data_IF_347616170701
#
_entry.id   IF_347616170701
#
_cell.length_a   1.000
_cell.length_b   1.000
_cell.length_c   1.000
_cell.angle_alpha   90.00
_cell.angle_beta   90.00
_cell.angle_gamma   90.00
#
_symmetry.space_group_name_H-M   'P 1'
#
loop_
_entity.id
_entity.type
_entity.pdbx_description
1 polymer ?
#
# COMPACT_ATOMS: atom_id res chain seq x y z
N UNK A 1 14.08 14.38 5.09
CA UNK A 1 14.98 14.07 5.58
C UNK A 1 16.11 14.26 4.32
N UNK A 2 17.19 14.74 4.09
CA UNK A 2 18.15 14.93 3.07
C UNK A 2 19.27 14.34 2.93
N UNK A 3 19.28 14.12 3.96
CA UNK A 3 21.05 12.82 4.27
C UNK A 3 20.94 12.29 5.65
N UNK A 4 21.49 10.96 5.19
CA UNK A 4 21.86 10.08 7.10
C UNK A 4 23.20 10.11 6.90
N UNK A 5 23.68 10.81 7.84
CA UNK A 5 25.27 10.63 8.10
C UNK A 5 25.10 9.14 9.51
N UNK A 6 26.01 7.61 9.08
CA UNK A 6 26.43 7.38 9.83
C UNK A 6 27.18 7.51 10.85
N UNK A 7 26.84 6.58 12.33
CA UNK A 7 28.15 7.26 13.24
C UNK A 7 27.22 6.81 15.24
N UNK A 8 28.07 7.28 15.69
CA UNK A 8 27.61 7.50 17.36
C UNK A 8 27.74 8.84 17.92
N UNK A 9 26.99 9.81 17.84
CA UNK A 9 25.50 9.98 17.30
C UNK A 9 25.48 9.70 15.89
N UNK A 10 24.12 9.11 15.36
CA UNK A 10 23.74 9.30 14.07
C UNK A 10 23.11 11.05 13.39
N UNK A 11 23.54 11.16 12.66
CA UNK A 11 23.73 12.89 12.03
C UNK A 11 22.16 12.66 11.20
N UNK A 12 21.25 13.54 11.14
CA UNK A 12 19.77 13.53 10.00
C UNK A 12 19.95 14.99 9.40
N UNK A 13 20.42 14.79 8.16
CA UNK A 13 19.85 15.93 7.46
C UNK A 13 18.88 16.65 7.26
N UNK A 14 18.59 17.84 7.40
CA UNK A 14 16.76 18.30 7.16
C UNK A 14 17.64 19.50 6.01
N UNK A 15 16.84 19.82 5.96
CA UNK A 15 16.44 21.33 5.27
C UNK A 15 16.61 22.70 5.84
N UNK A 16 16.47 22.25 7.03
CA UNK A 16 16.38 23.64 7.99
C UNK A 16 17.78 23.70 9.27
N UNK A 17 18.52 22.29 9.18
CA UNK A 17 19.52 21.77 10.20
C UNK A 17 19.56 20.65 9.81
N UNK A 18 20.81 19.90 10.92
CA UNK A 18 21.19 18.77 11.11
C UNK A 18 20.49 17.86 12.56
N UNK A 19 19.64 17.10 13.06
CA UNK A 19 19.29 16.83 14.36
C UNK A 19 20.66 15.50 14.43
N UNK A 20 21.12 15.39 15.82
CA UNK A 20 21.67 14.37 16.32
C UNK A 20 21.64 13.45 17.50
N UNK A 21 21.27 11.90 16.89
CA UNK A 21 20.33 10.92 17.66
C UNK A 21 21.41 10.00 18.04
N UNK A 22 21.27 9.50 18.91
CA UNK A 22 21.65 7.69 19.52
C UNK A 22 21.60 6.72 18.72
N UNK A 23 20.11 6.93 18.63
CA UNK A 23 19.60 5.94 17.68
C UNK A 23 18.27 6.62 16.83
N UNK A 24 17.82 6.41 15.53
CA UNK A 24 17.38 6.44 14.53
C UNK A 24 15.95 5.94 13.59
N UNK A 25 14.61 5.97 14.00
CA UNK A 25 13.90 5.06 13.23
C UNK A 25 13.52 5.21 12.16
N UNK A 26 13.51 4.77 11.12
CA UNK A 26 13.15 4.97 9.95
C UNK A 26 11.53 3.99 9.60
N UNK A 27 10.07 4.90 9.57
CA UNK A 27 9.00 4.98 8.92
C UNK A 27 8.76 5.40 8.11
N UNK A 28 9.55 5.23 6.74
CA UNK A 28 9.26 6.59 5.63
C UNK A 28 8.39 5.40 4.74
N UNK A 29 8.17 3.91 5.29
CA UNK A 29 7.02 3.49 4.20
C UNK A 29 7.50 3.10 2.55
N UNK A 30 6.69 3.73 1.57
CA UNK A 30 6.80 3.77 0.28
C UNK A 30 8.42 4.66 -0.07
N UNK A 31 8.69 5.06 0.70
CA UNK A 31 9.82 6.26 0.28
C UNK A 31 11.11 5.79 0.23
N UNK A 32 11.09 4.48 1.70
CA UNK A 32 11.94 3.59 2.13
C UNK A 32 13.24 3.14 0.74
N UNK A 33 12.37 2.68 -0.24
CA UNK A 33 13.04 2.40 -1.82
C UNK A 33 13.69 3.53 -2.59
N UNK A 34 13.25 4.71 -2.43
CA UNK A 34 13.91 6.01 -3.03
C UNK A 34 14.78 6.34 -1.97
N UNK A 35 15.01 6.38 -0.90
CA UNK A 35 15.69 6.91 -0.11
C UNK A 35 17.21 6.10 0.26
N UNK A 36 16.90 4.56 -0.20
CA UNK A 36 17.73 3.38 0.63
C UNK A 36 17.51 2.54 -0.81
N UNK A 37 18.94 2.98 -2.03
CA UNK A 37 18.93 2.00 -3.01
C UNK A 37 18.71 0.64 -2.55
N UNK A 38 19.58 -0.05 -1.23
CA UNK A 38 19.80 -1.50 -1.03
C UNK A 38 17.83 -2.29 -0.83
N UNK A 39 17.03 -1.28 -0.60
CA UNK A 39 15.56 -1.41 -0.72
C UNK A 39 15.03 -0.89 -2.27
N UNK A 40 15.37 -1.47 -3.08
CA UNK A 40 14.62 -0.85 -4.26
C UNK A 40 13.98 -2.45 -4.44
N UNK A 41 14.06 -3.23 -4.70
CA UNK A 41 13.56 -4.42 -4.96
C UNK A 41 13.16 -5.15 -4.18
N UNK A 42 13.34 -4.88 -2.90
CA UNK A 42 12.35 -5.10 -1.54
C UNK A 42 10.44 -4.77 -1.50
N UNK A 43 10.58 -4.02 -2.82
CA UNK A 43 9.13 -3.64 -2.30
C UNK A 43 8.46 -3.24 -3.91
N UNK A 44 7.46 -3.60 -4.33
CA UNK A 44 6.82 -2.66 -5.55
C UNK A 44 5.81 -1.00 -5.14
N UNK A 45 5.88 -0.03 -5.92
CA UNK A 45 5.34 1.21 -5.43
C UNK A 45 4.26 1.03 -6.30
N UNK A 46 2.61 0.97 -6.23
CA UNK A 46 1.96 1.11 -6.30
C UNK A 46 0.23 1.82 -5.46
N UNK A 47 0.10 2.60 -7.01
CA UNK A 47 -1.44 3.22 -6.22
C UNK A 47 -2.59 2.91 -5.42
N UNK A 48 -3.07 3.52 -4.74
CA UNK A 48 -4.30 2.99 -3.81
C UNK A 48 -5.03 4.22 -4.64
N UNK A 49 -5.73 4.35 -5.07
CA UNK A 49 -6.67 5.13 -5.80
C UNK A 49 -8.32 4.97 -5.06
N UNK A 50 -8.77 6.19 -4.65
CA UNK A 50 -10.07 7.21 -3.96
C UNK A 50 -11.27 8.05 -4.60
N UNK A 51 -12.04 7.77 -4.58
CA UNK A 51 -13.46 8.85 -4.81
C UNK A 51 -13.83 9.02 -3.51
N UNK A 52 -14.63 10.08 -3.35
CA UNK A 52 -15.57 10.84 -2.30
C UNK A 52 -16.62 11.40 -2.99
N UNK A 53 -18.17 11.01 -2.66
CA UNK A 53 -19.37 11.10 -2.98
C UNK A 53 -19.63 12.94 -2.14
N UNK A 54 -20.20 13.77 -2.42
CA UNK A 54 -20.73 14.70 -2.04
C UNK A 54 -22.10 14.08 -1.46
N UNK A 55 -22.38 14.58 0.36
CA UNK A 55 -23.02 14.32 1.64
C UNK A 55 -24.20 14.03 0.27
N UNK A 56 -24.68 12.62 0.93
CA UNK A 56 -26.30 12.29 0.68
C UNK A 56 -26.78 11.51 1.49
N UNK A 57 -26.73 12.01 2.62
CA UNK A 57 -27.20 10.97 3.88
C UNK A 57 -28.20 10.38 3.56
N UNK A 58 -29.33 11.07 3.81
CA UNK A 58 -30.43 10.37 3.13
C UNK A 58 -30.46 9.21 2.33
N UNK A 59 -30.33 9.13 1.19
CA UNK A 59 -29.90 8.08 0.18
C UNK A 59 -29.26 7.02 1.07
N UNK A 60 -27.69 7.14 1.81
CA UNK A 60 -26.53 6.33 2.37
C UNK A 60 -27.71 5.29 3.24
N UNK A 61 -28.99 6.11 4.47
CA UNK A 61 -29.61 5.53 5.21
C UNK A 61 -30.74 4.82 4.29
N UNK A 62 -31.52 5.43 3.13
CA UNK A 62 -32.15 4.70 2.07
C UNK A 62 -31.73 2.70 1.81
N UNK A 63 -30.66 2.72 1.30
CA UNK A 63 -28.95 1.85 0.99
C UNK A 63 -29.03 0.97 1.95
N UNK A 64 -29.19 1.42 3.21
CA UNK A 64 -28.26 0.64 5.00
C UNK A 64 -26.63 0.94 4.55
N UNK A 65 -26.43 1.94 4.15
CA UNK A 65 -25.24 2.20 4.46
C UNK A 65 -24.63 3.17 5.02
N UNK A 66 -25.07 3.33 6.44
CA UNK A 66 -25.02 4.51 7.42
C UNK A 66 -23.87 3.86 8.71
N UNK A 67 -23.80 2.93 8.50
CA UNK A 67 -22.95 2.40 10.01
C UNK A 67 -21.71 2.68 10.13
N UNK A 68 -21.18 2.75 8.82
CA UNK A 68 -19.66 3.29 9.49
C UNK A 68 -18.80 2.47 9.51
N UNK A 69 -19.11 1.17 9.33
CA UNK A 69 -18.75 -0.26 8.51
C UNK A 69 -17.73 -0.23 7.65
N UNK A 70 -16.52 -0.46 7.75
CA UNK A 70 -15.51 -0.59 6.27
C UNK A 70 -15.71 -2.00 6.11
N UNK A 71 -16.17 -1.78 4.35
CA UNK A 71 -16.01 -3.37 3.86
C UNK A 71 -15.15 -3.36 2.37
N UNK A 72 -14.04 -4.61 2.77
CA UNK A 72 -13.50 -4.55 1.30
C UNK A 72 -14.12 -6.04 0.68
N UNK A 73 -13.51 -6.06 -0.85
CA UNK A 73 -13.89 -7.43 -1.28
C UNK A 73 -12.88 -8.37 -1.24
N UNK A 74 -12.97 -9.43 -1.74
CA UNK A 74 -12.33 -10.59 -2.62
C UNK A 74 -11.13 -11.02 -3.63
N UNK A 75 -11.08 -9.75 -3.84
CA UNK A 75 -10.46 -9.29 -5.52
C UNK A 75 -9.59 -9.14 -5.29
N UNK A 76 -8.18 -9.41 -6.46
CA UNK A 76 -6.77 -9.68 -5.93
C UNK A 76 -6.50 -7.99 -6.10
N UNK A 77 -7.14 -6.68 -6.93
CA UNK A 77 -7.10 -5.55 -7.06
C UNK A 77 -8.38 -4.99 -6.24
N UNK A 78 -8.43 -5.31 -4.47
CA UNK A 78 -9.45 -4.83 -3.81
C UNK A 78 -10.12 -3.83 -3.90
N UNK A 79 -11.38 -3.49 -3.86
CA UNK A 79 -12.26 -2.40 -3.77
C UNK A 79 -12.20 -2.57 -1.76
N UNK A 80 -12.55 -1.18 -1.67
CA UNK A 80 -12.58 -0.91 -0.11
C UNK A 80 -13.40 0.03 -0.04
N UNK A 81 -14.93 0.22 0.84
CA UNK A 81 -15.87 1.41 1.37
C UNK A 81 -16.07 1.43 2.47
N UNK A 82 -16.07 2.64 2.57
CA UNK A 82 -16.76 3.06 4.16
C UNK A 82 -17.43 4.53 4.14
N UNK A 83 -18.24 4.93 4.92
CA UNK A 83 -19.07 5.87 5.08
C UNK A 83 -18.45 6.85 5.40
N UNK A 84 -18.63 7.79 5.54
CA UNK A 84 -17.94 9.10 6.76
C UNK A 84 -19.36 9.66 7.43
N UNK A 85 -18.93 9.97 8.56
CA UNK A 85 -19.88 10.77 9.83
C UNK A 85 -21.14 11.86 8.54
N UNK A 86 -20.25 12.35 7.87
CA UNK A 86 -21.57 13.49 7.48
C UNK A 86 -22.23 12.80 6.09
N UNK A 87 -22.19 11.90 6.15
CA UNK A 87 -22.99 11.13 4.83
C UNK A 87 -22.53 11.39 3.54
N UNK A 88 -21.09 10.81 3.18
CA UNK A 88 -20.74 10.47 2.10
C UNK A 88 -20.00 9.28 1.90
N UNK A 89 -19.96 8.62 0.83
CA UNK A 89 -19.65 7.33 0.61
C UNK A 89 -18.21 7.50 0.15
N UNK A 90 -16.84 7.30 0.63
CA UNK A 90 -15.72 6.79 0.18
C UNK A 90 -15.71 5.30 -0.70
N UNK A 91 -15.31 5.55 -1.69
CA UNK A 91 -14.78 4.27 -2.66
C UNK A 91 -13.15 3.97 -2.99
N UNK A 92 -12.44 3.41 -2.58
CA UNK A 92 -10.99 2.88 -3.24
C UNK A 92 -10.52 1.51 -3.47
N UNK A 93 -9.68 1.81 -4.78
CA UNK A 93 -9.37 0.54 -5.48
C UNK A 93 -7.78 0.98 -5.21
N UNK A 94 -6.80 -0.74 -5.03
CA UNK A 94 -5.41 -0.56 -5.06
C UNK A 94 -5.34 -1.29 -6.64
N UNK A 95 -3.47 -1.50 -7.09
CA UNK A 95 -3.43 -1.85 -7.85
C UNK A 95 -3.15 -1.44 -9.70
N UNK A 96 -3.74 0.37 -9.42
CA UNK A 96 -4.07 1.03 -10.88
C UNK A 96 -2.04 1.55 -11.05
N UNK A 97 -1.59 2.52 -10.63
CA UNK A 97 -0.36 3.16 -11.33
C UNK A 97 0.67 2.23 -10.75
N UNK A 98 1.70 1.51 -11.41
CA UNK A 98 3.27 0.88 -11.02
C UNK A 98 3.79 1.95 -11.43
N UNK A 99 5.28 2.31 -10.12
CA UNK A 99 6.08 3.07 -10.13
C UNK A 99 7.44 1.96 -10.72
N UNK A 100 8.03 2.65 -11.81
CA UNK A 100 9.62 2.17 -12.49
C UNK A 100 10.17 2.28 -11.25
N UNK A 101 11.10 1.39 -10.86
CA UNK A 101 12.40 1.37 -9.78
C UNK A 101 12.20 2.52 -8.77
N UNK A 102 10.57 1.77 -7.93
CA UNK A 102 10.21 2.50 -6.61
C UNK A 102 10.26 3.92 -6.59
N UNK A 103 10.31 5.11 -7.81
CA UNK A 103 10.20 6.51 -8.18
C UNK A 103 8.93 6.76 -6.98
N UNK A 104 8.89 7.90 -6.61
CA UNK A 104 7.69 8.41 -6.32
C UNK A 104 7.47 9.80 -7.50
N UNK A 105 6.24 9.13 -8.15
CA UNK A 105 5.93 9.98 -9.30
C UNK A 105 4.99 10.90 -8.73
N UNK A 106 4.73 11.83 -9.51
CA UNK A 106 4.30 13.47 -9.17
C UNK A 106 2.45 12.81 -9.10
N UNK A 107 1.63 11.81 -10.17
CA UNK A 107 0.80 11.92 -9.67
C UNK A 107 0.09 10.80 -8.40
N UNK A 108 1.16 10.45 -7.67
CA UNK A 108 0.89 10.14 -6.31
C UNK A 108 0.42 11.34 -5.31
N UNK A 109 0.79 12.50 -5.59
CA UNK A 109 -0.12 13.83 -5.06
C UNK A 109 -0.82 14.11 -5.61
N UNK A 110 -1.76 13.79 -6.33
CA UNK A 110 -2.56 14.98 -7.74
C UNK A 110 -4.16 13.93 -7.59
N UNK A 111 -5.11 14.63 -7.95
CA UNK A 111 -6.38 13.87 -7.96
C UNK A 111 -5.98 12.22 -9.15
N UNK A 112 -6.86 11.33 -8.52
CA UNK A 112 -6.47 10.05 -9.13
C UNK A 112 -6.73 10.39 -10.42
N UNK A 113 -5.95 9.71 -11.63
CA UNK A 113 -6.43 9.47 -13.07
C UNK A 113 -7.46 8.16 -13.31
N UNK A 114 -7.42 7.74 -12.12
CA UNK A 114 -8.66 6.50 -12.50
C UNK A 114 -10.22 7.02 -11.27
N UNK A 115 -10.15 8.36 -11.56
CA UNK A 115 -11.63 8.87 -10.85
C UNK A 115 -12.67 7.83 -12.09
N UNK A 116 -12.63 7.79 -13.49
CA UNK A 116 -13.56 7.25 -14.29
C UNK A 116 -13.75 6.14 -14.03
N UNK A 117 -12.54 5.17 -13.69
CA UNK A 117 -13.11 4.10 -13.18
C UNK A 117 -13.46 3.92 -11.71
N UNK A 118 -13.27 4.51 -10.72
CA UNK A 118 -13.87 4.60 -9.63
C UNK A 118 -15.25 4.98 -9.32
N UNK A 119 -15.48 5.40 -10.33
CA UNK A 119 -16.67 6.30 -11.05
C UNK A 119 -18.08 4.93 -11.75
N UNK A 120 -16.97 4.05 -12.21
CA UNK A 120 -17.84 2.86 -12.97
C UNK A 120 -18.21 1.87 -11.79
N UNK A 121 -17.42 1.55 -10.51
CA UNK A 121 -16.98 0.56 -9.75
C UNK A 121 -17.98 1.11 -8.88
N UNK A 122 -17.96 2.26 -8.29
CA UNK A 122 -19.32 3.09 -7.67
C UNK A 122 -20.84 2.63 -8.31
N UNK A 123 -20.79 3.16 -9.04
CA UNK A 123 -22.08 2.49 -9.71
C UNK A 123 -22.68 1.24 -10.32
N UNK A 124 -21.61 0.29 -10.28
CA UNK A 124 -21.35 -0.78 -10.25
C UNK A 124 -22.07 -1.89 -8.74
N UNK A 125 -21.24 -1.33 -8.15
CA UNK A 125 -21.87 -1.63 -6.36
C UNK A 125 -23.07 -1.61 -5.76
N UNK A 126 -22.86 -0.19 -6.21
CA UNK A 126 -24.06 0.66 -5.44
C UNK A 126 -24.94 1.63 -6.53
N UNK A 127 -25.91 0.80 -7.32
CA UNK A 127 -27.20 1.58 -8.16
C UNK A 127 -27.80 2.95 -8.18
N UNK A 128 -27.74 2.89 -7.03
CA UNK A 128 -28.30 4.33 -6.53
C UNK A 128 -27.83 5.55 -6.32
N UNK A 129 -26.31 5.10 -5.67
CA UNK A 129 -25.10 5.90 -6.33
C UNK A 129 -24.55 6.48 -7.15
N UNK A 130 -25.44 5.86 -8.27
CA UNK A 130 -24.25 6.06 -9.85
C UNK A 130 -23.86 7.37 -10.38
N UNK A 131 -25.53 8.53 -10.29
CA UNK A 131 -25.62 9.80 -10.21
C UNK A 131 -25.31 10.73 -9.11
N UNK A 132 -24.68 10.22 -7.63
CA UNK A 132 -23.91 11.10 -6.71
C UNK A 132 -23.29 12.29 -7.44
N UNK A 133 -23.03 13.02 -7.42
CA UNK A 133 -21.52 14.11 -7.77
C UNK A 133 -20.56 13.30 -6.66
N UNK A 134 -19.49 13.42 -7.24
CA UNK A 134 -17.95 13.35 -6.66
C UNK A 134 -17.19 14.37 -5.75
N UNK A 135 -17.18 14.83 -4.47
CA UNK A 135 -16.86 15.89 -4.11
C UNK A 135 -15.44 16.07 -4.52
N UNK A 136 -14.11 14.79 -4.51
CA UNK A 136 -13.15 14.67 -4.92
C UNK A 136 -12.20 13.56 -5.14
N UNK A 137 -11.39 13.37 -5.56
CA UNK A 137 -10.48 11.80 -6.56
C UNK A 137 -8.95 12.42 -5.61
N UNK A 138 -8.63 11.19 -5.12
CA UNK A 138 -7.08 11.28 -4.35
C UNK A 138 -6.59 10.05 -5.00
N UNK A 139 -5.22 9.86 -4.89
CA UNK A 139 -4.46 8.76 -4.65
C UNK A 139 -3.17 9.06 -3.66
N UNK A 140 -2.68 7.84 -3.77
CA UNK A 140 -1.52 7.91 -2.79
C UNK A 140 -0.22 6.42 -2.95
N UNK A 141 0.59 6.66 -2.93
CA UNK A 141 1.86 5.69 -3.17
C UNK A 141 1.91 4.42 -1.72
N UNK A 142 1.46 3.47 -2.26
CA UNK A 142 1.44 2.05 -1.21
C UNK A 142 2.98 1.16 -2.07
N UNK A 143 3.71 0.80 -0.67
CA UNK A 143 4.59 -0.41 -0.85
C UNK A 143 3.80 -1.57 -0.77
N UNK A 144 4.49 -2.30 -1.48
CA UNK A 144 4.15 -4.14 -1.82
C UNK A 144 5.32 -5.06 -1.74
N UNK A 145 6.03 -5.65 -0.86
CA UNK A 145 6.77 -6.68 -0.16
C UNK A 145 6.18 -7.85 -1.27
N UNK A 146 7.40 -8.47 -0.99
CA UNK A 146 7.44 -9.92 -1.85
C UNK A 146 6.82 -10.77 -1.10
N UNK A 147 6.38 -10.74 0.10
CA UNK A 147 5.16 -11.76 0.62
C UNK A 147 4.09 -11.15 1.25
N UNK A 148 3.62 -9.43 1.50
CA UNK A 148 2.75 -8.98 1.15
C UNK A 148 3.05 -8.95 2.99
N UNK A 149 3.74 -9.14 3.83
CA UNK A 149 4.05 -9.05 5.15
C UNK A 149 5.30 -8.02 5.11
N UNK A 150 4.92 -6.81 6.31
CA UNK A 150 5.55 -6.14 7.08
C UNK A 150 6.95 -6.86 6.83
N UNK A 151 8.48 -5.69 7.16
CA UNK A 151 9.71 -6.34 7.72
C UNK A 151 10.31 -5.24 8.13
N UNK A 152 11.02 -5.43 9.20
CA UNK A 152 11.48 -4.60 10.36
C UNK A 152 13.24 -5.08 10.35
N UNK A 153 14.00 -3.80 10.88
CA UNK A 153 15.65 -4.30 10.59
C UNK A 153 16.44 -3.49 11.16
N UNK A 154 17.63 -3.71 11.35
CA UNK A 154 18.71 -2.60 11.31
C UNK A 154 19.24 -2.17 9.93
N UNK A 155 19.65 -0.72 9.82
CA UNK A 155 20.19 -0.50 8.28
C UNK A 155 21.44 -0.88 8.24
N UNK A 156 22.32 -1.81 7.28
CA UNK A 156 23.08 -2.13 7.26
C UNK A 156 23.85 -2.53 8.33
N UNK A 157 23.55 -3.27 8.91
CA UNK A 157 23.85 -4.37 10.49
C UNK A 157 24.25 -3.30 11.48
N UNK A 158 24.08 -1.78 11.30
CA UNK A 158 24.37 -1.02 12.12
C UNK A 158 23.34 -0.73 13.18
N UNK A 159 23.79 -0.93 14.74
CA UNK A 159 23.17 -1.14 15.98
C UNK A 159 22.59 0.13 16.30
N UNK A 160 22.25 1.29 15.80
CA UNK A 160 21.43 2.94 16.21
C UNK A 160 20.78 3.29 14.90
N UNK A 161 20.32 2.41 13.67
CA UNK A 161 19.35 2.89 12.49
C UNK A 161 18.31 1.62 12.48
N UNK A 162 17.18 1.60 12.51
CA UNK A 162 16.43 1.20 12.46
C UNK A 162 15.18 1.58 11.35
N UNK A 163 14.56 0.53 10.77
CA UNK A 163 13.14 0.71 9.84
C UNK A 163 12.95 -0.45 9.85
N UNK A 164 11.09 -0.37 9.26
CA UNK A 164 10.07 -0.95 9.39
C UNK A 164 9.29 -0.37 8.50
N UNK A 165 8.86 -0.91 7.62
CA UNK A 165 7.99 -0.99 5.61
C UNK A 165 7.63 -2.34 5.00
N UNK A 166 7.13 -1.93 4.31
CA UNK A 166 6.20 -3.32 3.14
C UNK A 166 4.84 -4.01 3.97
N UNK A 167 4.61 -2.66 4.09
CA UNK A 167 3.20 -2.99 4.89
C UNK A 167 2.06 -3.39 3.89
N UNK A 168 2.33 -3.34 2.74
CA UNK A 168 1.60 -3.84 1.30
C UNK A 168 0.14 -3.57 1.78
N UNK A 169 -0.14 -2.13 1.78
CA UNK A 169 -1.51 -1.50 1.44
C UNK A 169 -2.32 -2.07 2.99
N UNK A 170 -1.64 -2.55 3.89
CA UNK A 170 -2.49 -2.97 5.08
C UNK A 170 -1.89 -2.74 6.57
N UNK A 171 -1.38 -1.16 6.51
CA UNK A 171 -0.57 -1.12 7.59
C UNK A 171 -0.88 0.20 8.48
N UNK A 172 -2.55 0.64 8.81
CA UNK A 172 -2.85 0.88 9.72
C UNK A 172 -3.11 -0.03 11.09
N UNK A 173 -3.75 -1.56 10.62
CA UNK A 173 -3.79 -1.97 11.63
C UNK A 173 -2.30 -2.62 12.47
N UNK A 174 -1.40 -2.99 11.30
CA UNK A 174 -0.53 -3.31 12.01
C UNK A 174 0.90 -2.61 12.68
N UNK A 175 0.98 -1.50 12.34
CA UNK A 175 1.78 -0.93 12.47
C UNK A 175 1.91 -0.51 14.10
N UNK A 176 0.77 -0.89 14.67
CA UNK A 176 1.23 -0.82 16.46
C UNK A 176 2.10 -2.32 16.19
N UNK A 177 1.66 -3.32 16.00
CA UNK A 177 3.24 -4.41 16.73
C UNK A 177 4.01 -3.84 15.69
N UNK A 178 4.85 -3.17 14.78
CA UNK A 178 5.32 -2.60 14.04
C UNK A 178 5.73 -1.56 15.40
N UNK A 179 5.57 -0.91 15.87
CA UNK A 179 5.64 0.10 16.83
C UNK A 179 6.18 -0.46 17.96
N UNK A 180 6.14 -1.61 18.62
CA UNK A 180 6.22 -2.70 19.16
C UNK A 180 7.77 -2.97 19.53
N UNK A 181 8.11 -3.27 18.15
CA UNK A 181 9.21 -4.27 17.30
C UNK A 181 10.24 -3.07 17.28
N UNK A 182 9.75 -1.42 16.92
CA UNK A 182 10.50 -0.93 16.43
C UNK A 182 11.46 -0.12 17.79
N UNK A 183 10.59 -0.25 18.78
CA UNK A 183 11.14 0.37 20.24
C UNK A 183 11.43 -0.94 20.89
N UNK A 184 10.98 -2.16 20.96
CA UNK A 184 12.35 -2.75 21.74
C UNK A 184 13.22 -3.64 20.81
N UNK A 185 13.99 -2.98 19.57
CA UNK A 185 14.91 -2.82 18.51
C UNK A 185 15.92 -1.69 19.43
N UNK A 186 15.09 -0.14 19.64
CA UNK A 186 15.89 1.03 19.86
C UNK A 186 16.21 0.93 21.21
N UNK A 187 15.46 0.06 22.07
CA UNK A 187 16.06 0.05 23.22
C UNK A 187 16.94 -1.00 23.44
N UNK A 188 17.14 -1.79 22.64
CA UNK A 188 18.05 -3.11 22.80
C UNK A 188 17.29 -3.97 23.65
N UNK A 189 16.35 -4.04 23.89
CA UNK A 189 16.18 -5.43 24.54
C UNK A 189 15.36 -6.62 23.62
N UNK A 190 15.71 -7.78 24.50
CA UNK A 190 15.43 -9.45 24.22
C UNK A 190 14.01 -10.17 24.98
N UNK A 191 13.35 -9.61 23.64
CA UNK A 191 12.02 -9.80 24.08
C UNK A 191 10.79 -10.65 22.78
N UNK A 192 9.87 -10.82 22.70
CA UNK A 192 9.08 -11.67 21.55
C UNK A 192 9.27 -10.79 20.67
N UNK A 193 8.97 -9.76 20.56
CA UNK A 193 9.17 -8.48 19.15
C UNK A 193 10.06 -8.74 18.48
N UNK A 194 11.63 -8.49 19.52
CA UNK A 194 13.11 -8.66 18.89
C UNK A 194 13.32 -10.01 18.29
N UNK A 195 12.60 -10.98 18.82
CA UNK A 195 12.63 -12.69 18.52
C UNK A 195 11.69 -12.54 17.18
N UNK A 196 10.89 -11.63 16.59
CA UNK A 196 10.21 -11.92 15.52
C UNK A 196 10.66 -12.31 14.30
N UNK A 197 10.17 -13.21 13.55
CA UNK A 197 10.47 -13.59 12.09
C UNK A 197 10.63 -12.38 11.46
N UNK A 198 9.19 -11.35 11.53
CA UNK A 198 9.52 -9.86 10.81
C UNK A 198 10.99 -9.31 10.49
N UNK A 199 11.82 -9.38 11.95
CA UNK A 199 13.25 -8.94 12.36
C UNK A 199 14.23 -9.41 11.26
N UNK A 200 14.21 -10.09 10.54
CA UNK A 200 14.98 -10.57 9.73
C UNK A 200 15.13 -9.29 8.14
N UNK A 201 14.52 -7.96 8.33
CA UNK A 201 14.42 -7.40 7.32
C UNK A 201 13.92 -8.27 5.63
N UNK A 202 13.90 -7.35 4.54
CA UNK A 202 13.02 -8.22 3.61
C UNK A 202 12.92 -9.27 3.39
N UNK A 203 12.17 -9.75 3.21
CA UNK A 203 11.80 -11.29 3.00
C UNK A 203 11.35 -12.08 1.76
N UNK A 204 12.22 -11.26 0.82
CA UNK A 204 12.46 -11.59 -0.49
C UNK A 204 12.46 -10.27 -1.35
N UNK A 205 13.25 -10.59 -2.74
CA UNK A 205 13.47 -9.24 -3.89
C UNK A 205 12.77 -9.48 -5.03
N UNK A 206 12.22 -8.59 -5.58
CA UNK A 206 11.44 -8.63 -6.71
C UNK A 206 12.65 -8.68 -7.93
N UNK A 207 12.51 -9.32 -8.98
CA UNK A 207 13.34 -9.40 -10.07
C UNK A 207 13.98 -7.34 -10.26
N UNK A 208 15.15 -7.46 -11.21
CA UNK A 208 16.08 -5.93 -11.49
C UNK A 208 14.62 -5.27 -12.29
N UNK A 209 14.98 -4.47 -12.48
CA UNK A 209 14.60 -3.44 -13.69
C UNK A 209 15.19 -3.79 -15.00
N UNK A 210 14.14 -4.03 -16.34
CA UNK A 210 13.09 -3.01 -16.43
C UNK A 210 11.67 -4.66 -16.31
N UNK A 211 12.63 -5.93 -15.84
CA UNK A 211 11.92 -6.93 -15.51
C UNK A 211 10.38 -6.56 -15.15
N UNK A 212 10.75 -6.06 -13.31
CA UNK A 212 9.98 -5.61 -12.53
C UNK A 212 8.64 -5.34 -12.73
N UNK A 213 8.85 -3.94 -13.49
CA UNK A 213 8.30 -3.24 -13.83
C UNK A 213 7.05 -4.04 -15.10
N UNK A 214 7.57 -4.28 -16.44
CA UNK A 214 6.98 -4.92 -17.39
C UNK A 214 6.27 -6.17 -16.61
N UNK A 215 6.92 -6.71 -15.44
CA UNK A 215 6.13 -8.01 -15.16
C UNK A 215 4.87 -7.57 -14.27
N UNK A 216 4.74 -6.11 -14.06
CA UNK A 216 3.81 -5.78 -12.57
C UNK A 216 2.83 -4.52 -13.87
N UNK A 217 3.00 -4.34 -15.06
CA UNK A 217 1.92 -4.39 -15.93
C UNK A 217 1.22 -5.68 -16.49
N UNK A 218 2.32 -6.31 -16.89
CA UNK A 218 2.05 -7.63 -17.41
C UNK A 218 0.50 -7.99 -16.39
N UNK A 219 0.79 -8.59 -15.27
CA UNK A 219 0.03 -9.02 -14.24
C UNK A 219 -1.29 -8.37 -14.01
N UNK A 220 -1.04 -7.01 -13.51
CA UNK A 220 -1.87 -5.92 -13.63
C UNK A 220 -2.89 -6.36 -14.74
N UNK A 221 -2.44 -6.06 -15.33
CA UNK A 221 -3.31 -6.51 -17.16
C UNK A 221 -4.14 -7.62 -17.35
N UNK A 222 -3.75 -8.83 -16.70
CA UNK A 222 -3.97 -10.06 -17.07
C UNK A 222 -5.16 -9.98 -15.37
N UNK A 223 -5.03 -9.85 -14.23
CA UNK A 223 -5.80 -9.35 -13.41
C UNK A 223 -7.15 -8.66 -13.65
N UNK A 224 -6.88 -7.59 -14.39
CA UNK A 224 -7.78 -6.59 -14.73
C UNK A 224 -8.83 -7.43 -15.93
N UNK A 225 -8.20 -8.06 -16.76
CA UNK A 225 -9.03 -8.82 -17.60
C UNK A 225 -9.92 -9.86 -17.18
N UNK A 226 -9.31 -10.37 -15.97
CA UNK A 226 -9.67 -11.33 -15.40
C UNK A 226 -10.65 -11.23 -14.76
N UNK A 227 -11.11 -10.55 -13.73
CA UNK A 227 -11.95 -9.54 -12.49
C UNK A 227 -12.99 -9.22 -14.05
N UNK A 228 -12.97 -8.25 -14.76
CA UNK A 228 -13.94 -8.63 -15.63
C UNK A 228 -14.82 -9.29 -16.66
N UNK A 229 -13.78 -10.52 -16.71
CA UNK A 229 -14.85 -11.68 -17.46
C UNK A 229 -15.52 -11.86 -15.95
N UNK A 230 -14.75 -12.25 -14.65
CA UNK A 230 -15.71 -12.41 -13.44
C UNK A 230 -16.83 -11.66 -13.48
N UNK A 231 -16.90 -10.76 -13.54
CA UNK A 231 -18.04 -9.56 -13.49
C UNK A 231 -18.78 -10.02 -14.47
N UNK A 232 -18.96 -10.48 -15.23
CA UNK A 232 -19.85 -10.35 -16.73
C UNK A 232 -20.02 -12.20 -16.58
N UNK A 233 -20.06 -12.55 -15.80
CA UNK A 233 -20.14 -14.18 -15.39
C UNK A 233 -19.55 -15.05 -16.58
N UNK A 234 -18.63 -14.54 -17.07
CA UNK A 234 -17.60 -15.35 -18.40
C UNK A 234 -16.54 -16.05 -17.87
N UNK A 235 -16.20 -17.08 -18.38
CA UNK A 235 -15.23 -17.80 -17.76
C UNK A 235 -13.94 -17.02 -18.09
N UNK A 236 -12.92 -16.58 -17.13
CA UNK A 236 -11.55 -15.95 -17.49
C UNK A 236 -11.00 -16.99 -18.38
N UNK A 237 -9.87 -16.14 -19.19
CA UNK A 237 -8.81 -17.02 -20.30
C UNK A 237 -8.04 -17.25 -19.00
N UNK A 238 -7.75 -18.88 -19.78
CA UNK A 238 -6.38 -19.76 -18.77
C UNK A 238 -5.12 -19.26 -18.94
N UNK A 239 -4.46 -18.20 -19.73
CA UNK A 239 -3.27 -17.33 -19.52
C UNK A 239 -3.39 -16.03 -18.51
N UNK A 240 -4.93 -15.56 -18.65
CA UNK A 240 -4.92 -14.60 -17.59
C UNK A 240 -4.58 -14.86 -16.07
N UNK A 241 -5.71 -16.21 -16.16
CA UNK A 241 -5.74 -16.86 -15.00
C UNK A 241 -4.10 -17.21 -14.17
N UNK A 242 -3.16 -17.80 -15.29
CA UNK A 242 -2.02 -18.47 -14.70
C UNK A 242 -1.29 -17.24 -14.70
N UNK A 243 -1.68 -15.74 -14.57
CA UNK A 243 -0.50 -14.86 -14.92
C UNK A 243 -1.32 -13.85 -13.94
N UNK A 244 -2.01 -13.84 -13.17
CA UNK A 244 -3.13 -13.37 -12.16
C UNK A 244 -2.05 -14.26 -10.70
N UNK A 245 -1.60 -15.15 -11.05
CA UNK A 245 -1.04 -16.28 -9.58
C UNK A 245 0.00 -15.56 -9.17
N UNK A 246 0.70 -14.88 -10.01
CA UNK A 246 1.95 -14.05 -9.80
C UNK A 246 2.17 -13.05 -8.48
N UNK A 247 0.38 -12.52 -8.46
CA UNK A 247 0.22 -11.11 -7.90
C UNK A 247 -0.28 -12.32 -6.62
N UNK A 248 -1.10 -13.21 -6.28
CA UNK A 248 -1.40 -13.89 -5.22
C UNK A 248 0.26 -14.51 -4.47
N UNK A 249 1.05 -14.79 -5.10
CA UNK A 249 2.15 -14.57 -4.40
C UNK A 249 2.92 -13.55 -3.39
N UNK A 250 3.08 -12.65 -4.10
CA UNK A 250 2.95 -11.26 -3.76
C UNK A 250 2.19 -10.63 -2.16
N UNK A 251 0.99 -11.32 -2.24
CA UNK A 251 -0.17 -11.21 -1.36
C UNK A 251 -0.93 -12.12 -0.31
N UNK A 252 -0.11 -12.78 0.18
CA UNK A 252 -0.71 -14.21 0.98
C UNK A 252 -1.71 -13.41 2.44
N UNK A 253 -1.75 -12.03 2.23
CA UNK A 253 -2.49 -12.10 3.47
C UNK A 253 -3.71 -11.81 3.61
N UNK A 254 -4.74 -12.22 2.90
CA UNK A 254 -5.76 -11.94 2.27
C UNK A 254 -6.97 -12.99 2.39
N UNK A 255 -6.32 -13.89 2.47
CA UNK A 255 -6.94 -15.36 2.50
C UNK A 255 -6.91 -16.42 3.23
N UNK A 256 -6.83 -16.04 4.59
CA UNK A 256 -6.79 -16.78 5.73
C UNK A 256 -8.25 -17.17 6.30
#
# INVERSE_FOLDING_TARGET
MTGLEHGAPVQVRTAHGTVRADRVVLGLNAWMARAFPQFERSVAIVSSDMVITEPCPELLHQIGLDSGISVLDSRIFVHYYHNTSDGRLMLGKGGNTFAYGGRMLPVFDQPSPYRPLLRESLGGFFPALAQVPLAASWNGPSDRSVTGLPFFGRLNGQGNVFYGFGYSGSGVGPCHMGGQILSSLALGLDNPWTRSPLVKGPLGLFPPEPIRYLGSLMVRNAIRRKERAEDRGQRPRRLDVRLARFAAAAGKADKG
#
